data_IF_529676935251
#
_entry.id   IF_529676935251
#
_cell.length_a   1.000
_cell.length_b   1.000
_cell.length_c   1.000
_cell.angle_alpha   90.00
_cell.angle_beta   90.00
_cell.angle_gamma   90.00
#
_symmetry.space_group_name_H-M   'P 1'
#
loop_
_entity.id
_entity.type
_entity.pdbx_description
1 polymer ?
#
# COMPACT_ATOMS: atom_id res chain seq x y z
N UNK A 1 -0.47 2.86 -2.45
CA UNK A 1 -0.77 3.46 -4.40
C UNK A 1 0.49 3.24 -5.43
N UNK A 2 1.12 4.49 -4.84
CA UNK A 2 2.42 4.61 -5.52
C UNK A 2 3.16 3.80 -6.26
N UNK A 3 3.82 2.81 -5.82
CA UNK A 3 4.58 1.40 -5.77
C UNK A 3 3.84 0.60 -6.68
N UNK A 4 2.61 0.65 -7.34
CA UNK A 4 2.08 -0.37 -8.20
C UNK A 4 2.64 0.48 -9.72
N UNK A 5 2.77 0.91 -9.78
CA UNK A 5 3.58 2.29 -10.94
C UNK A 5 4.59 1.65 -11.53
N UNK A 6 5.66 1.28 -9.97
CA UNK A 6 6.44 0.20 -9.97
C UNK A 6 5.99 -0.79 -10.67
N UNK A 7 5.65 -1.71 -10.21
CA UNK A 7 5.62 -2.84 -10.36
C UNK A 7 5.19 -2.66 -12.59
N UNK A 8 4.42 -2.56 -12.69
CA UNK A 8 3.89 -1.67 -13.79
C UNK A 8 5.19 -1.25 -15.06
N UNK A 9 6.18 -0.65 -14.57
CA UNK A 9 7.44 -0.22 -14.96
C UNK A 9 8.13 -1.57 -15.40
N UNK A 10 8.33 -2.63 -14.17
CA UNK A 10 9.27 -3.55 -14.14
C UNK A 10 8.56 -4.68 -15.22
N UNK A 11 7.53 -4.94 -15.41
CA UNK A 11 6.79 -5.75 -16.06
C UNK A 11 7.08 -4.91 -17.86
N UNK A 12 6.60 -3.91 -17.65
CA UNK A 12 7.38 -3.08 -19.63
C UNK A 12 8.74 -3.27 -19.63
N UNK A 13 9.71 -3.66 -18.97
CA UNK A 13 10.89 -3.87 -18.86
C UNK A 13 11.47 -4.83 -18.84
N UNK A 14 10.40 -6.30 -18.36
CA UNK A 14 10.59 -7.18 -18.26
C UNK A 14 11.65 -8.31 -19.13
N UNK A 15 11.88 -8.02 -20.13
CA UNK A 15 13.03 -8.46 -21.36
C UNK A 15 14.50 -8.10 -20.83
N UNK A 16 14.10 -7.15 -19.58
CA UNK A 16 15.84 -6.84 -18.72
C UNK A 16 15.97 -7.81 -17.88
N UNK A 17 16.94 -8.58 -17.46
CA UNK A 17 17.38 -9.54 -16.42
C UNK A 17 17.20 -9.05 -15.37
N UNK A 18 17.81 -8.00 -15.41
CA UNK A 18 17.27 -6.97 -13.73
C UNK A 18 15.71 -7.33 -13.45
N UNK A 19 15.07 -6.77 -14.15
CA UNK A 19 13.65 -6.74 -14.36
C UNK A 19 13.30 -7.83 -13.74
N UNK A 20 13.42 -9.04 -14.45
CA UNK A 20 13.09 -10.00 -13.85
C UNK A 20 13.46 -10.69 -12.63
N UNK A 21 14.52 -10.81 -12.65
CA UNK A 21 15.40 -11.07 -11.18
C UNK A 21 14.36 -10.37 -10.13
N UNK A 22 14.08 -8.71 -10.05
CA UNK A 22 13.77 -7.80 -9.26
C UNK A 22 12.00 -8.55 -9.25
N UNK A 23 11.24 -8.91 -9.79
CA UNK A 23 9.65 -9.26 -10.30
C UNK A 23 9.98 -10.39 -9.21
N UNK A 24 10.96 -11.54 -9.73
CA UNK A 24 11.15 -12.91 -8.52
C UNK A 24 11.64 -12.38 -6.88
N UNK A 25 12.56 -11.70 -6.92
CA UNK A 25 12.66 -11.37 -5.09
C UNK A 25 11.60 -10.41 -4.63
N UNK A 26 10.75 -9.46 -5.44
CA UNK A 26 9.59 -9.33 -5.01
C UNK A 26 8.55 -10.11 -4.52
N UNK A 27 8.43 -11.31 -5.55
CA UNK A 27 6.55 -12.50 -5.66
C UNK A 27 7.69 -12.89 -4.27
N UNK A 28 8.46 -13.79 -4.13
CA UNK A 28 9.39 -14.37 -3.28
C UNK A 28 9.11 -13.93 -2.13
N UNK A 29 9.81 -12.36 -1.94
CA UNK A 29 9.47 -11.96 -0.17
C UNK A 29 8.18 -11.49 0.03
N UNK A 30 7.09 -10.96 -0.82
CA UNK A 30 5.87 -11.42 -0.66
C UNK A 30 4.99 -12.71 -0.17
N UNK A 31 5.44 -13.35 -1.03
CA UNK A 31 5.25 -14.87 -0.83
C UNK A 31 5.70 -15.92 0.82
N UNK A 32 6.72 -15.62 1.38
CA UNK A 32 7.33 -15.75 2.75
C UNK A 32 6.85 -14.91 3.71
N UNK A 33 6.60 -13.95 3.68
CA UNK A 33 5.82 -12.50 4.65
C UNK A 33 4.44 -12.88 3.97
N UNK A 34 3.78 -13.98 3.77
CA UNK A 34 2.74 -14.05 3.59
C UNK A 34 2.01 -15.50 4.39
N UNK A 35 3.40 -16.17 4.27
CA UNK A 35 3.27 -18.23 4.84
C UNK A 35 3.54 -17.63 6.24
N UNK A 36 3.81 -16.36 6.95
CA UNK A 36 3.86 -16.34 8.17
C UNK A 36 2.60 -16.17 8.62
N UNK A 37 2.48 -16.69 10.35
CA UNK A 37 1.14 -16.74 10.94
C UNK A 37 0.64 -15.77 10.85
N UNK A 38 1.16 -14.28 11.30
CA UNK A 38 0.92 -13.12 11.12
C UNK A 38 1.37 -12.36 9.78
N UNK A 39 0.56 -12.82 8.52
CA UNK A 39 0.01 -11.83 7.63
C UNK A 39 0.01 -10.60 7.05
N UNK A 40 -0.53 -10.68 8.21
CA UNK A 40 -1.03 -9.14 8.17
C UNK A 40 0.06 -8.04 8.81
N UNK A 41 0.82 -8.49 9.80
CA UNK A 41 1.63 -7.90 10.16
C UNK A 41 1.28 -6.56 11.26
N UNK A 42 0.01 -6.92 11.67
CA UNK A 42 -0.38 -5.87 13.19
C UNK A 42 -0.01 -4.52 13.55
N UNK A 43 -0.73 -3.80 12.83
CA UNK A 43 -0.65 -2.64 13.64
C UNK A 43 -0.35 -1.42 13.28
N UNK A 44 0.29 -1.18 11.72
CA UNK A 44 0.55 0.13 11.46
C UNK A 44 0.06 0.46 10.08
N UNK A 45 -0.05 1.55 9.31
CA UNK A 45 -0.45 2.01 8.46
C UNK A 45 0.58 1.37 7.17
N UNK A 46 0.18 0.35 7.14
CA UNK A 46 0.89 -0.61 6.20
C UNK A 46 1.74 -1.49 6.49
N UNK A 47 2.23 -2.72 5.73
CA UNK A 47 3.32 -3.41 6.36
C UNK A 47 4.74 -3.50 6.49
N UNK A 48 4.95 -3.29 8.01
CA UNK A 48 6.77 -2.48 8.25
C UNK A 48 7.51 -3.88 7.02
N UNK A 49 7.48 -4.92 7.07
CA UNK A 49 8.27 -5.74 6.32
C UNK A 49 8.42 -5.19 4.70
N UNK A 50 7.57 -4.25 3.75
CA UNK A 50 7.38 -4.03 3.06
C UNK A 50 8.70 -2.50 2.82
N UNK A 51 9.01 -1.87 3.46
CA UNK A 51 9.61 -0.88 3.78
C UNK A 51 10.64 -1.47 3.25
N UNK A 52 11.53 -2.48 3.64
CA UNK A 52 12.86 -3.00 2.66
C UNK A 52 12.81 -3.55 1.62
N UNK A 53 11.63 -3.32 0.77
CA UNK A 53 11.66 -3.16 -0.83
C UNK A 53 11.60 -2.19 -1.60
N UNK A 54 11.40 -1.25 -0.81
CA UNK A 54 11.01 -0.05 -1.69
C UNK A 54 12.57 0.55 -2.43
N UNK A 55 13.81 0.46 -1.75
CA UNK A 55 14.72 0.74 -2.82
C UNK A 55 15.05 -0.13 -4.12
N UNK A 56 14.38 -1.61 -4.27
CA UNK A 56 14.33 -2.24 -5.14
C UNK A 56 13.33 -1.71 -6.11
N UNK A 57 11.92 -1.37 -5.68
CA UNK A 57 10.91 -0.95 -6.39
C UNK A 57 10.93 0.53 -6.73
N UNK A 58 12.09 1.39 -6.36
CA UNK A 58 12.42 2.63 -6.79
C UNK A 58 13.12 2.50 -8.34
N UNK A 59 13.94 1.52 -8.80
CA UNK A 59 14.10 0.98 -9.65
C UNK A 59 13.36 0.83 -10.69
N UNK A 60 12.13 0.54 -10.14
CA UNK A 60 10.92 -0.33 -11.14
C UNK A 60 10.22 1.17 -11.52
N UNK A 61 9.71 1.71 -10.92
CA UNK A 61 9.33 3.28 -10.83
C UNK A 61 10.18 4.04 -11.52
N UNK A 62 11.62 4.26 -11.81
CA UNK A 62 12.20 4.67 -12.48
C UNK A 62 12.01 4.12 -13.95
N UNK A 63 11.95 3.15 -13.89
CA UNK A 63 11.67 2.77 -15.88
C UNK A 63 10.33 3.13 -15.96
N UNK A 64 9.43 3.14 -14.92
CA UNK A 64 7.97 3.80 -14.91
C UNK A 64 7.89 5.23 -15.89
N UNK A 65 8.67 5.78 -15.07
CA UNK A 65 8.80 7.43 -15.46
C UNK A 65 9.38 7.68 -16.69
N UNK A 66 10.88 6.88 -16.80
CA UNK A 66 11.50 7.02 -17.91
C UNK A 66 10.20 6.76 -19.52
N UNK A 67 9.89 5.47 -19.42
CA UNK A 67 8.98 5.01 -20.09
C UNK A 67 7.50 6.59 -20.56
N UNK A 68 7.45 6.98 -19.25
CA UNK A 68 6.06 8.04 -19.65
C UNK A 68 7.03 9.35 -20.14
N UNK A 69 8.40 9.46 -19.71
CA UNK A 69 9.01 10.96 -20.16
C UNK A 69 8.63 10.77 -22.05
N UNK A 70 8.77 9.48 -22.57
CA UNK A 70 8.88 9.38 -23.94
C UNK A 70 7.60 9.52 -24.81
N UNK A 71 6.75 10.04 -23.87
CA UNK A 71 4.99 10.07 -24.83
C UNK A 71 4.56 11.51 -24.36
N UNK A 72 3.74 11.26 -25.61
CA UNK A 72 3.05 12.74 -26.02
C UNK A 72 2.75 14.01 -24.73
N UNK A 73 3.20 14.93 -24.65
CA UNK A 73 3.28 16.31 -23.58
C UNK A 73 1.36 15.72 -22.86
N UNK A 74 0.69 15.46 -23.50
CA UNK A 74 -0.62 15.12 -22.55
C UNK A 74 -0.83 14.15 -21.76
N UNK A 75 -0.24 12.90 -22.25
CA UNK A 75 0.16 11.78 -21.28
C UNK A 75 1.03 11.81 -20.36
N UNK A 76 1.86 12.80 -20.54
CA UNK A 76 3.10 12.98 -19.92
C UNK A 76 2.44 13.52 -18.50
N UNK A 77 1.50 14.97 -18.66
CA UNK A 77 1.57 15.86 -17.47
C UNK A 77 -0.18 15.31 -17.29
N UNK A 78 -0.60 13.89 -17.45
CA UNK A 78 -2.18 13.46 -16.85
C UNK A 78 -1.17 12.64 -15.81
N UNK A 79 -0.29 11.69 -16.59
CA UNK A 79 0.56 10.78 -15.73
C UNK A 79 1.03 11.10 -14.28
N UNK A 80 1.77 12.80 -14.38
CA UNK A 80 2.48 13.30 -13.41
C UNK A 80 1.38 13.90 -12.60
N UNK A 81 0.91 14.29 -13.11
CA UNK A 81 -0.85 14.88 -12.14
C UNK A 81 -1.28 14.17 -11.56
N UNK A 82 -1.26 12.96 -12.01
CA UNK A 82 -2.10 11.07 -11.47
C UNK A 82 -1.26 10.91 -10.05
N UNK A 83 0.17 10.94 -10.51
CA UNK A 83 1.03 10.67 -9.52
C UNK A 83 1.43 11.76 -8.21
N UNK A 84 1.20 13.10 -8.28
CA UNK A 84 1.22 13.55 -7.26
C UNK A 84 -0.05 13.99 -6.73
N UNK A 85 -0.86 13.53 -7.30
CA UNK A 85 -2.42 13.15 -6.56
C UNK A 85 -2.23 12.34 -5.58
N UNK A 86 -1.68 11.01 -6.31
CA UNK A 86 -1.64 9.77 -5.39
C UNK A 86 -0.93 9.78 -4.06
N UNK A 87 0.68 10.60 -4.36
CA UNK A 87 1.47 11.23 -3.20
C UNK A 87 0.46 11.85 -2.46
N UNK A 88 -0.15 13.37 -2.45
CA UNK A 88 -0.68 13.71 -1.51
C UNK A 88 -1.85 13.14 -0.83
N UNK A 89 -2.63 11.89 -1.67
CA UNK A 89 -3.62 11.00 -0.90
C UNK A 89 -3.22 10.80 -0.13
N UNK A 90 -1.62 9.91 -0.51
CA UNK A 90 -0.85 8.98 0.70
C UNK A 90 -0.51 9.68 1.96
N UNK A 91 0.01 11.07 2.04
CA UNK A 91 0.12 11.68 3.18
C UNK A 91 -1.23 12.50 4.05
N UNK A 92 -2.28 12.23 3.34
CA UNK A 92 -3.63 12.72 3.31
C UNK A 92 -4.19 11.16 4.73
N UNK A 93 -4.05 10.01 3.97
CA UNK A 93 -4.26 8.79 4.52
C UNK A 93 -3.07 8.73 5.78
N UNK A 94 -1.97 8.78 5.39
CA UNK A 94 -0.75 9.09 6.72
C UNK A 94 -1.34 10.17 8.01
N UNK A 95 -2.07 10.81 7.71
CA UNK A 95 -2.54 11.79 8.57
C UNK A 95 -3.38 11.15 9.34
N UNK A 96 -4.70 10.78 8.53
CA UNK A 96 -5.56 9.79 9.18
C UNK A 96 -5.20 8.77 10.27
N UNK A 97 -3.80 8.00 9.77
CA UNK A 97 -3.27 7.20 10.65
C UNK A 97 -2.81 7.67 12.62
N UNK A 98 -2.14 8.91 12.31
CA UNK A 98 -1.42 9.36 12.88
C UNK A 98 -2.27 10.17 13.63
N UNK A 99 -3.85 11.07 13.03
CA UNK A 99 -5.06 10.98 14.03
C UNK A 99 -5.86 10.38 14.30
N UNK A 100 -5.14 8.81 14.35
CA UNK A 100 -5.75 7.63 14.75
C UNK A 100 -7.49 7.05 14.50
N UNK A 101 -7.43 8.46 13.38
CA UNK A 101 -9.08 7.61 12.83
C UNK A 101 -9.15 6.19 11.72
N UNK A 102 -8.15 6.41 11.08
CA UNK A 102 -7.73 5.36 10.45
C UNK A 102 -6.82 4.49 11.04
N UNK A 103 -7.76 2.93 11.90
CA UNK A 103 -7.17 2.33 12.68
C UNK A 103 -6.07 1.37 12.31
N UNK A 104 -5.35 0.97 12.82
CA UNK A 104 -3.80 0.23 12.18
C UNK A 104 -4.23 -1.19 11.57
N UNK A 105 -4.95 -1.92 12.61
CA UNK A 105 -5.35 -3.67 12.38
C UNK A 105 -7.02 -3.72 12.28
N UNK A 106 -7.81 -3.09 12.81
CA UNK A 106 -9.59 -3.60 12.75
C UNK A 106 -10.26 -2.66 11.90
N UNK A 107 -9.46 -2.19 10.88
CA UNK A 107 -10.58 -1.55 10.06
C UNK A 107 -10.83 -2.32 8.61
N UNK A 108 -12.63 -1.97 8.73
CA UNK A 108 -13.08 -2.82 8.04
C UNK A 108 -13.96 -2.01 6.58
N UNK A 109 -14.09 -2.67 5.58
CA UNK A 109 -14.30 -1.91 4.57
C UNK A 109 -15.86 -0.25 5.14
N UNK A 110 -16.64 -0.74 6.22
CA UNK A 110 -17.46 0.20 6.33
C UNK A 110 -16.80 1.36 7.08
N UNK A 111 -15.88 0.86 8.21
CA UNK A 111 -15.28 1.97 8.62
C UNK A 111 -14.53 2.97 7.52
N UNK A 112 -13.90 2.17 6.48
CA UNK A 112 -12.86 2.92 5.71
C UNK A 112 -13.72 4.17 4.93
N UNK A 113 -15.24 3.77 4.40
CA UNK A 113 -15.88 4.64 3.79
C UNK A 113 -16.48 5.65 4.55
N UNK A 114 -16.44 5.53 6.24
CA UNK A 114 -17.08 6.31 6.63
C UNK A 114 -16.47 7.67 7.02
N UNK A 115 -15.31 7.08 7.21
CA UNK A 115 -14.01 8.39 7.19
C UNK A 115 -13.38 8.72 5.94
N UNK A 116 -13.80 8.59 4.93
CA UNK A 116 -13.13 8.48 3.76
C UNK A 116 -13.75 10.48 3.49
N UNK A 117 -12.30 10.97 2.64
CA UNK A 117 -12.34 12.45 3.02
C UNK A 117 -12.81 12.94 4.09
N UNK A 118 -12.71 12.90 5.50
CA UNK A 118 -13.01 13.21 6.31
C UNK A 118 -11.47 13.27 7.72
N UNK A 119 -11.49 14.33 8.05
CA UNK A 119 -9.98 14.54 8.97
C UNK A 119 -11.09 14.76 10.78
N UNK A 120 -10.16 14.54 11.42
CA UNK A 120 -10.26 14.31 13.17
C UNK A 120 -11.68 15.53 13.31
N UNK A 121 -11.39 17.14 12.65
CA UNK A 121 -12.20 17.86 13.56
C UNK A 121 -13.68 17.54 12.06
N UNK A 122 -14.08 16.44 11.79
CA UNK A 122 -15.13 15.91 10.95
C UNK A 122 -15.60 14.33 11.27
N UNK A 123 -15.21 13.72 12.27
CA UNK A 123 -15.27 12.50 12.62
C UNK A 123 -14.60 11.91 13.90
N UNK A 124 -15.02 12.19 14.99
CA UNK A 124 -14.64 10.95 16.50
C UNK A 124 -14.34 9.56 16.42
N UNK A 125 -13.16 9.16 16.81
CA UNK A 125 -12.91 7.55 16.80
C UNK A 125 -13.98 6.95 17.58
N UNK A 126 -14.43 7.50 18.22
CA UNK A 126 -15.96 6.80 18.90
C UNK A 126 -17.06 6.83 17.96
N UNK A 127 -16.90 7.48 16.72
CA UNK A 127 -18.03 7.38 15.45
C UNK A 127 -17.43 6.15 14.73
N UNK A 128 -16.21 5.46 14.63
CA UNK A 128 -15.81 4.75 13.79
C UNK A 128 -15.82 3.46 14.43
N UNK A 129 -14.99 3.48 16.18
CA UNK A 129 -15.45 2.27 16.96
C UNK A 129 -16.83 0.99 16.45
N UNK A 130 -17.13 1.46 16.64
CA UNK A 130 -18.96 0.45 15.87
C UNK A 130 -18.78 -0.30 15.22
N UNK A 131 -17.57 0.17 14.33
CA UNK A 131 -16.93 -0.57 12.59
C UNK A 131 -15.80 -1.14 12.38
N UNK A 132 -15.21 -0.82 13.67
CA UNK A 132 -13.88 -1.87 14.08
C UNK A 132 -14.09 -3.34 14.05
N UNK A 133 -13.71 -4.32 13.31
CA UNK A 133 -13.42 -5.29 13.74
C UNK A 133 -11.97 -5.92 13.87
N UNK A 134 -11.62 -6.02 15.70
CA UNK A 134 -9.90 -6.61 15.44
C UNK A 134 -10.08 -7.71 15.20
N UNK A 135 -8.88 -8.26 14.78
CA UNK A 135 -8.06 -9.93 14.52
C UNK A 135 -8.00 -10.26 15.67
N UNK A 136 -8.44 -11.96 15.71
CA UNK A 136 -8.24 -13.00 16.45
C UNK A 136 -7.30 -13.12 16.63
N UNK A 137 -5.92 -12.54 17.68
CA UNK A 137 -4.65 -13.02 17.82
C UNK A 137 -4.15 -14.35 18.14
N UNK A 138 -5.31 -15.09 19.03
CA UNK A 138 -4.92 -15.92 19.67
C UNK A 138 -4.94 -17.48 18.84
N UNK A 139 -6.16 -17.38 17.53
CA UNK A 139 -6.79 -18.61 16.83
C UNK A 139 -5.48 -18.03 15.30
N UNK A 140 -5.06 -16.95 14.96
CA UNK A 140 -4.10 -16.85 14.33
C UNK A 140 -3.05 -17.76 14.78
N UNK A 141 -2.16 -17.31 16.03
CA UNK A 141 -1.50 -18.31 16.60
C UNK A 141 -1.37 -19.76 16.45
N UNK A 142 -2.60 -20.20 16.38
CA UNK A 142 -3.20 -21.40 16.50
C UNK A 142 -3.20 -22.14 14.97
N UNK A 143 -2.84 -20.94 13.94
CA UNK A 143 -3.21 -20.91 12.61
C UNK A 143 -4.46 -20.89 11.72
N UNK A 144 -5.63 -20.94 12.72
CA UNK A 144 -6.81 -20.37 12.08
C UNK A 144 -6.65 -19.25 11.34
N UNK A 145 -6.45 -19.21 10.40
CA UNK A 145 -6.14 -17.69 9.10
C UNK A 145 -7.65 -17.20 8.88
N UNK A 146 -9.07 -17.51 9.16
CA UNK A 146 -10.18 -17.21 8.78
C UNK A 146 -11.11 -16.45 10.06
N UNK A 147 -10.91 -15.92 10.21
CA UNK A 147 -11.33 -15.33 11.41
C UNK A 147 -10.94 -13.91 11.63
#
# INVERSE_FOLDING_TARGET
PLMVFSIVGLIMTIKNKLSLAILITVGSYIYINSSWWCWWFGGSFGQRPMIDLYPILAIGLAYFIDFISTKHKIVKTSVFTLLFLLAGFNLFQTRQAHEGILHHDSMTKEAYFKIAFKLQKQISRDEVAPYLNPPDYEAAKKGNRNQ
#
